data_IF_149064989050
#
_entry.id   IF_149064989050
#
_cell.length_a   1.000
_cell.length_b   1.000
_cell.length_c   1.000
_cell.angle_alpha   90.00
_cell.angle_beta   90.00
_cell.angle_gamma   90.00
#
_symmetry.space_group_name_H-M   'P 1'
#
loop_
_entity.id
_entity.type
_entity.pdbx_description
1 polymer ?
#
# COMPACT_ATOMS: atom_id res chain seq x y z
N UNK A 1 -3.64 0.76 40.27
CA UNK A 1 -4.90 0.31 39.45
C UNK A 1 -4.80 0.59 37.77
N UNK A 2 -4.74 -0.60 37.15
CA UNK A 2 -4.65 -0.68 35.61
C UNK A 2 -5.52 -0.34 35.19
N UNK A 3 -5.88 1.17 34.38
CA UNK A 3 -6.50 1.91 33.51
C UNK A 3 -6.31 0.73 32.45
N UNK A 4 -7.49 -0.03 32.00
CA UNK A 4 -7.81 -0.85 30.25
C UNK A 4 -7.89 0.15 29.31
N UNK A 5 -6.97 0.96 28.91
CA UNK A 5 -7.28 1.62 27.79
C UNK A 5 -8.32 0.54 26.57
N UNK A 6 -9.16 1.11 25.95
CA UNK A 6 -9.80 0.61 25.30
C UNK A 6 -9.59 0.96 23.87
N UNK A 7 -8.33 -0.23 23.75
CA UNK A 7 -7.99 -0.07 22.15
C UNK A 7 -9.12 0.37 21.21
N UNK A 8 -9.21 1.44 20.52
CA UNK A 8 -9.94 1.33 19.44
C UNK A 8 -8.87 1.08 18.72
N UNK A 9 -9.23 -0.14 18.09
CA UNK A 9 -8.53 -0.42 16.46
C UNK A 9 -8.82 0.63 15.34
N UNK A 10 -7.29 1.29 15.23
CA UNK A 10 -6.96 2.10 13.90
C UNK A 10 -7.83 2.17 12.52
N UNK A 11 -8.51 2.94 11.96
CA UNK A 11 -9.42 2.17 10.89
C UNK A 11 -8.80 3.75 9.80
N UNK A 12 -8.44 3.11 8.19
CA UNK A 12 -7.98 3.75 7.75
C UNK A 12 -9.11 4.66 6.50
N UNK A 13 -10.35 4.06 6.78
CA UNK A 13 -11.54 4.10 6.14
C UNK A 13 -11.72 3.23 5.26
N UNK A 14 -12.39 3.26 3.80
CA UNK A 14 -12.82 2.20 3.18
C UNK A 14 -12.21 2.80 1.89
N UNK A 15 -11.60 1.57 0.99
CA UNK A 15 -10.87 1.38 -0.23
C UNK A 15 -12.11 2.76 -1.31
N UNK A 16 -11.36 2.81 -2.21
CA UNK A 16 -12.07 3.58 -2.94
C UNK A 16 -11.18 3.73 -4.90
N UNK A 17 -11.49 4.34 -5.53
CA UNK A 17 -11.19 4.43 -6.68
C UNK A 17 -9.62 4.91 -7.14
N UNK A 18 -9.21 5.48 -5.71
CA UNK A 18 -7.57 6.32 -5.63
C UNK A 18 -7.33 5.46 -4.16
N UNK A 19 -7.56 4.43 -3.88
CA UNK A 19 -6.81 3.85 -2.27
C UNK A 19 -7.05 2.91 -2.21
N UNK A 20 -6.45 1.94 -2.49
CA UNK A 20 -5.82 0.14 -2.32
C UNK A 20 -5.60 -0.16 -0.67
N UNK A 21 -6.46 -1.31 -0.35
CA UNK A 21 -6.02 -1.85 1.14
C UNK A 21 -5.21 -3.12 -0.25
N UNK A 22 -4.00 -3.96 0.85
CA UNK A 22 -3.57 -5.24 0.80
C UNK A 22 -3.03 -5.60 2.18
N UNK A 23 -3.45 -6.74 2.48
CA UNK A 23 -3.44 -7.38 3.51
C UNK A 23 -1.86 -7.58 4.26
N UNK A 24 -0.57 -8.12 3.33
CA UNK A 24 0.76 -7.85 2.91
C UNK A 24 1.17 -8.33 1.71
N UNK A 25 2.59 -7.93 2.24
CA UNK A 25 3.38 -8.32 0.64
C UNK A 25 3.12 -9.22 0.09
N UNK A 26 2.83 -9.85 0.45
CA UNK A 26 1.92 -11.37 -0.18
C UNK A 26 1.89 -11.07 -1.47
N UNK A 27 0.84 -10.20 -1.26
CA UNK A 27 -0.41 -10.07 -2.45
C UNK A 27 0.18 -9.37 -3.43
N UNK A 28 1.48 -8.69 -3.61
CA UNK A 28 2.02 -7.93 -4.23
C UNK A 28 1.86 -8.12 -5.95
N UNK A 29 1.61 -8.65 -6.26
CA UNK A 29 0.94 -9.12 -7.82
C UNK A 29 -0.49 -8.44 -7.84
N UNK A 30 -1.06 -8.44 -7.24
CA UNK A 30 -2.31 -7.75 -7.13
C UNK A 30 -2.38 -6.39 -6.76
N UNK A 31 -1.15 -6.04 -6.13
CA UNK A 31 -0.91 -4.56 -6.00
C UNK A 31 -0.66 -3.97 -7.20
N UNK A 32 0.46 -4.88 -8.01
CA UNK A 32 0.96 -4.04 -9.01
C UNK A 32 -0.60 -3.82 -9.82
N UNK A 33 -0.95 -4.97 -10.33
CA UNK A 33 -2.51 -4.92 -10.85
C UNK A 33 -3.09 -3.20 -11.23
N UNK A 34 -3.51 -3.14 -9.56
CA UNK A 34 -3.89 -2.20 -8.85
C UNK A 34 -3.71 -1.00 -9.06
N UNK A 35 -2.48 -0.85 -9.07
CA UNK A 35 -1.63 0.45 -9.46
C UNK A 35 -1.82 0.47 -10.83
N UNK A 36 -1.54 0.14 -11.85
CA UNK A 36 -1.54 0.30 -12.79
C UNK A 36 -3.13 0.72 -13.37
N UNK A 37 -4.37 0.02 -13.11
CA UNK A 37 -5.55 0.31 -13.11
C UNK A 37 -5.84 1.50 -12.57
N UNK A 38 -5.40 2.20 -11.21
CA UNK A 38 -5.48 3.61 -10.98
C UNK A 38 -4.92 4.60 -11.41
N UNK A 39 -3.53 4.15 -11.88
CA UNK A 39 -2.88 5.02 -12.64
C UNK A 39 -3.69 5.55 -13.83
N UNK A 40 -4.22 4.36 -14.78
CA UNK A 40 -5.09 4.80 -16.16
C UNK A 40 -5.95 5.52 -15.85
N UNK A 41 -6.84 5.29 -14.83
CA UNK A 41 -7.66 5.94 -14.43
C UNK A 41 -7.98 7.44 -13.78
N UNK A 42 -6.72 7.86 -12.94
CA UNK A 42 -6.84 8.79 -12.09
C UNK A 42 -5.73 9.20 -12.23
N UNK A 43 -4.37 8.64 -12.78
CA UNK A 43 -2.91 9.07 -12.74
C UNK A 43 -2.21 9.70 -11.84
N UNK A 44 -2.81 8.74 -10.09
CA UNK A 44 -2.03 8.80 -9.10
C UNK A 44 -3.18 8.09 -8.57
N UNK A 45 -2.57 7.47 -6.93
CA UNK A 45 -3.34 6.72 -6.04
C UNK A 45 -2.30 6.41 -4.45
N UNK A 46 -3.20 5.57 -3.50
CA UNK A 46 -2.14 5.13 -2.64
C UNK A 46 -2.37 4.19 -2.20
N UNK A 47 -1.76 2.72 -2.12
CA UNK A 47 -1.77 1.67 -1.46
C UNK A 47 -1.25 1.08 -0.21
N UNK A 48 -1.98 0.81 1.09
CA UNK A 48 -1.15 0.01 1.69
C UNK A 48 -1.13 -0.82 2.40
N UNK A 49 0.03 -1.65 2.36
CA UNK A 49 0.29 -3.07 2.94
C UNK A 49 -0.15 -3.08 4.39
N UNK A 50 -0.60 -4.28 5.20
CA UNK A 50 -0.78 -4.61 6.55
C UNK A 50 -2.18 -4.03 7.03
N UNK A 51 -2.58 -3.81 5.82
CA UNK A 51 -4.69 -3.21 6.39
C UNK A 51 -5.54 -4.15 5.78
N UNK A 52 -6.12 -4.53 6.65
CA UNK A 52 -7.65 -5.31 5.87
C UNK A 52 -8.14 -4.81 5.49
N UNK A 53 -9.12 -5.52 4.03
CA UNK A 53 -10.49 -4.70 3.61
C UNK A 53 -11.27 -4.12 4.10
N UNK A 54 -11.79 -3.81 5.12
CA UNK A 54 -12.39 -3.37 5.70
C UNK A 54 -11.71 -1.92 6.53
N UNK A 55 -10.37 -1.59 6.25
CA UNK A 55 -9.49 -0.47 6.58
C UNK A 55 -8.61 -0.61 8.11
N UNK A 56 -8.91 -2.00 8.63
CA UNK A 56 -8.52 -1.89 9.44
C UNK A 56 -6.76 -2.46 9.82
N UNK A 57 -6.14 -2.00 11.09
CA UNK A 57 -4.50 -2.46 11.00
C UNK A 57 -4.46 -3.73 10.91
N UNK A 58 -4.09 -4.69 10.44
CA UNK A 58 -3.31 -5.65 10.50
C UNK A 58 -1.95 -6.01 10.98
N UNK A 59 -1.04 -5.30 10.53
CA UNK A 59 0.27 -5.07 10.76
C UNK A 59 0.90 -6.04 10.31
N UNK A 60 2.68 -5.40 10.00
CA UNK A 60 2.96 -7.15 9.11
C UNK A 60 4.94 -6.66 10.07
N UNK A 61 5.17 -7.63 9.30
CA UNK A 61 6.95 -7.50 9.32
C UNK A 61 7.50 -6.50 8.37
N UNK A 62 8.04 -5.40 8.38
CA UNK A 62 8.70 -4.34 7.40
C UNK A 62 10.51 -4.40 8.02
N UNK A 63 11.05 -4.50 6.84
CA UNK A 63 12.42 -4.75 6.89
C UNK A 63 12.80 -3.70 5.92
N UNK A 64 14.14 -3.09 5.85
CA UNK A 64 14.31 -2.55 4.68
C UNK A 64 14.90 -2.88 3.43
N UNK A 65 14.93 -4.34 3.49
CA UNK A 65 14.65 -5.71 2.30
C UNK A 65 13.35 -5.39 1.79
N UNK A 66 12.18 -5.37 2.71
CA UNK A 66 11.07 -5.70 1.88
C UNK A 66 10.55 -4.47 1.58
N UNK A 67 11.18 -2.89 1.78
CA UNK A 67 10.86 -1.95 1.37
C UNK A 67 11.58 -1.89 -0.13
N UNK A 68 12.83 -2.42 0.35
CA UNK A 68 13.18 -2.25 -1.66
C UNK A 68 13.14 -3.52 -2.76
N UNK A 69 12.75 -4.88 -2.36
CA UNK A 69 12.19 -5.70 -3.28
C UNK A 69 10.85 -4.76 -3.38
N UNK A 70 10.01 -3.70 -2.89
CA UNK A 70 8.46 -3.81 -3.29
C UNK A 70 8.92 -2.52 -4.06
N UNK A 71 9.93 -1.70 -3.93
CA UNK A 71 10.11 -0.32 -5.06
C UNK A 71 11.00 -1.07 -6.28
N UNK A 72 11.92 -2.12 -6.43
CA UNK A 72 12.13 -2.95 -7.61
C UNK A 72 11.00 -3.56 -8.10
N UNK A 73 10.25 -4.30 -7.73
CA UNK A 73 8.91 -5.10 -8.37
C UNK A 73 8.00 -4.08 -8.88
N UNK A 74 8.01 -2.48 -8.07
CA UNK A 74 7.14 -1.75 -8.87
C UNK A 74 7.77 -1.04 -10.25
N UNK A 75 9.15 -0.78 -10.08
CA UNK A 75 10.41 -0.41 -10.87
C UNK A 75 10.15 -1.66 -12.60
N UNK A 76 9.93 -2.38 -11.98
CA UNK A 76 10.49 -3.69 -12.93
C UNK A 76 9.08 -3.81 -14.14
N UNK A 77 7.67 -4.27 -13.08
CA UNK A 77 6.83 -4.46 -13.52
C UNK A 77 5.58 -3.90 -13.90
N UNK A 78 5.75 -2.31 -13.69
CA UNK A 78 5.15 -1.70 -14.34
C UNK A 78 5.09 -0.55 -15.74
N UNK A 79 5.16 -0.72 -16.90
CA UNK A 79 5.60 -0.19 -17.80
C UNK A 79 3.88 0.70 -18.74
N UNK A 80 4.02 2.49 -18.61
CA UNK A 80 5.71 3.11 -18.61
C UNK A 80 6.32 2.47 -16.95
N UNK A 81 7.55 2.81 -16.86
CA UNK A 81 8.24 3.06 -15.47
C UNK A 81 7.21 4.36 -14.74
N UNK A 82 7.33 3.80 -13.49
CA UNK A 82 6.83 4.99 -12.50
C UNK A 82 8.01 4.83 -11.09
N UNK A 83 8.20 5.95 -10.07
CA UNK A 83 9.01 6.12 -9.33
C UNK A 83 7.88 6.17 -7.72
N UNK A 84 7.28 5.08 -7.29
CA UNK A 84 6.61 5.34 -6.04
C UNK A 84 7.15 5.75 -4.90
N UNK A 85 6.49 6.65 -4.00
CA UNK A 85 7.27 7.07 -2.90
C UNK A 85 6.74 5.63 -2.02
N UNK A 86 7.62 5.34 -1.43
CA UNK A 86 7.76 4.27 -0.19
C UNK A 86 7.66 4.23 1.09
N UNK A 87 6.51 4.29 2.34
CA UNK A 87 6.65 4.48 3.42
C UNK A 87 6.73 3.71 4.71
N UNK A 88 7.33 3.05 5.26
CA UNK A 88 6.60 2.56 7.25
C UNK A 88 6.32 3.57 7.45
N UNK A 89 5.50 2.54 7.86
CA UNK A 89 4.45 3.43 9.17
C UNK A 89 4.11 2.30 10.73
N UNK A 90 4.05 2.79 11.93
CA UNK A 90 3.95 2.56 12.62
C UNK A 90 2.29 2.94 13.25
N UNK A 91 1.57 1.85 13.36
CA UNK A 91 -0.34 2.48 13.91
C UNK A 91 -0.17 1.20 15.14
N UNK A 92 -0.50 1.82 16.58
CA UNK A 92 -0.40 0.93 17.27
C UNK A 92 0.54 0.01 17.60
N UNK A 93 1.55 0.58 17.67
CA UNK A 93 3.18 -0.71 17.54
C UNK A 93 2.98 -1.72 16.31
N UNK A 94 1.90 -1.58 15.52
CA UNK A 94 1.99 -2.56 13.83
C UNK A 94 2.57 -1.25 12.62
N UNK A 95 3.42 -2.15 11.96
CA UNK A 95 4.04 -1.91 10.99
C UNK A 95 3.46 -2.08 10.32
N UNK A 96 2.83 -1.20 9.02
CA UNK A 96 2.28 -0.86 7.82
C UNK A 96 3.21 -0.21 6.86
N UNK A 97 2.67 -0.43 4.81
CA UNK A 97 3.38 0.06 4.32
C UNK A 97 2.55 0.84 3.39
N UNK A 98 2.89 2.34 3.14
CA UNK A 98 2.26 3.15 2.28
C UNK A 98 3.17 3.52 1.08
N UNK A 99 2.54 3.12 -0.19
CA UNK A 99 2.96 3.10 -1.39
C UNK A 99 2.13 4.50 -2.41
N UNK A 100 2.65 5.26 -2.23
CA UNK A 100 1.85 6.55 -3.11
C UNK A 100 2.78 6.90 -4.10
N UNK A 101 1.80 6.87 -5.37
CA UNK A 101 2.47 6.34 -6.81
C UNK A 101 1.19 7.35 -7.69
N UNK A 102 2.34 8.07 -9.13
CA UNK A 102 1.33 8.71 -9.81
C UNK A 102 2.44 8.43 -11.32
N UNK A 103 1.49 8.72 -12.32
CA UNK A 103 2.41 8.35 -13.62
C UNK A 103 1.31 8.91 -14.77
N UNK A 104 1.78 9.90 -15.87
CA UNK A 104 1.07 10.66 -16.78
C UNK A 104 1.18 9.98 -18.24
N UNK A 105 1.84 8.64 -18.46
CA UNK A 105 2.81 8.55 -20.08
C UNK A 105 1.13 7.12 -19.65
N UNK A 106 0.27 7.03 -20.04
CA UNK A 106 -0.72 6.05 -20.23
C UNK A 106 -0.63 5.26 -21.62
N UNK A 107 -1.13 4.22 -21.71
CA UNK A 107 -1.68 3.24 -20.58
C UNK A 107 -0.59 2.46 -19.88
N UNK A 108 -0.62 2.73 -19.04
CA UNK A 108 0.00 1.48 -18.01
C UNK A 108 -0.02 0.03 -18.17
N UNK A 109 0.73 -0.79 -18.36
CA UNK A 109 0.79 -2.10 -17.73
C UNK A 109 1.24 -3.09 -16.63
N UNK A 110 0.67 -3.56 -15.60
CA UNK A 110 1.49 -4.26 -14.87
C UNK A 110 1.68 -6.27 -15.17
#
# INVERSE_FOLDING_TARGET
MMSKKRGVCMNLGHESEILEFKESTSERHEALESIAAIINKHGCGVLYFGVYDNGNIRGQIVSDSTLKDLAESITRDIEPKITPTIESLVIDGKSIIKVSFSGTQQPYSA
#
